data_IF_081040522698
#
_entry.id   IF_081040522698
#
_cell.length_a   1.000
_cell.length_b   1.000
_cell.length_c   1.000
_cell.angle_alpha   90.00
_cell.angle_beta   90.00
_cell.angle_gamma   90.00
#
_symmetry.space_group_name_H-M   'P 1'
#
loop_
_entity.id
_entity.type
_entity.pdbx_description
1 polymer ?
#
# COMPACT_ATOMS: atom_id res chain seq x y z
N UNK A 1 -28.25 -6.80 4.66
CA UNK A 1 -27.64 -7.76 3.46
C UNK A 1 -27.97 -7.58 2.14
N UNK A 2 -27.01 -7.28 1.04
CA UNK A 2 -26.99 -6.57 -0.35
C UNK A 2 -27.53 -7.97 -0.89
N UNK A 3 -28.82 -7.90 -2.21
CA UNK A 3 -29.50 -9.03 -2.34
C UNK A 3 -28.17 -9.30 -3.98
N UNK A 4 -28.78 -10.28 -4.78
CA UNK A 4 -28.27 -10.71 -5.82
C UNK A 4 -27.97 -9.35 -6.38
N UNK A 5 -29.36 -8.93 -6.98
CA UNK A 5 -29.29 -7.42 -7.71
C UNK A 5 -28.18 -6.87 -7.69
N UNK A 6 -28.48 -6.40 -6.14
CA UNK A 6 -27.39 -5.42 -5.58
C UNK A 6 -25.79 -5.59 -6.01
N UNK A 7 -25.49 -6.97 -5.59
CA UNK A 7 -24.20 -7.27 -5.69
C UNK A 7 -23.36 -7.50 -6.88
N UNK A 8 -24.51 -7.65 -7.93
CA UNK A 8 -24.04 -7.61 -9.32
C UNK A 8 -23.91 -6.56 -9.44
N UNK A 9 -24.96 -5.55 -9.33
CA UNK A 9 -24.81 -3.98 -9.86
C UNK A 9 -23.20 -3.51 -9.09
N UNK A 10 -22.69 -4.02 -7.91
CA UNK A 10 -21.55 -3.67 -7.58
C UNK A 10 -20.74 -4.03 -8.14
N UNK A 11 -20.90 -4.89 -8.43
CA UNK A 11 -19.80 -6.14 -9.24
C UNK A 11 -19.13 -5.56 -10.83
N UNK A 12 -20.06 -4.64 -11.39
CA UNK A 12 -20.38 -3.93 -12.93
C UNK A 12 -19.46 -2.79 -12.22
N UNK A 13 -19.60 -1.95 -11.51
CA UNK A 13 -19.23 -0.89 -11.10
C UNK A 13 -17.81 -1.08 -10.79
N UNK A 14 -17.10 -2.27 -10.11
CA UNK A 14 -15.55 -2.54 -9.51
C UNK A 14 -15.11 -2.76 -11.19
N UNK A 15 -16.02 -3.39 -11.90
CA UNK A 15 -14.64 -3.45 -13.20
C UNK A 15 -14.74 -2.82 -13.66
N UNK A 16 -15.77 -1.19 -14.06
CA UNK A 16 -15.40 0.20 -14.59
C UNK A 16 -14.21 0.57 -13.78
N UNK A 17 -14.38 0.68 -12.68
CA UNK A 17 -13.38 1.28 -12.24
C UNK A 17 -11.67 0.34 -12.04
N UNK A 18 -11.54 -0.49 -12.00
CA UNK A 18 -10.48 -1.49 -12.33
C UNK A 18 -10.13 -1.63 -14.23
N UNK A 19 -11.08 -0.55 -14.95
CA UNK A 19 -10.62 -0.78 -16.16
C UNK A 19 -10.33 0.57 -16.08
N UNK A 20 -9.94 1.31 -15.64
CA UNK A 20 -9.31 2.63 -15.47
C UNK A 20 -7.99 2.69 -15.25
N UNK A 21 -6.86 2.84 -16.19
CA UNK A 21 -5.41 2.99 -16.43
C UNK A 21 -5.39 4.03 -14.68
N UNK A 22 -5.93 5.35 -15.08
CA UNK A 22 -5.66 6.19 -13.36
C UNK A 22 -5.58 5.34 -12.27
N UNK A 23 -6.54 4.61 -12.06
CA UNK A 23 -6.92 3.96 -10.61
C UNK A 23 -6.09 3.04 -10.52
N UNK A 24 -5.32 2.16 -11.87
CA UNK A 24 -4.02 1.34 -11.37
C UNK A 24 -2.57 2.07 -11.23
N UNK A 25 -2.37 3.33 -10.70
CA UNK A 25 -1.04 4.14 -11.04
C UNK A 25 -1.17 3.69 -9.07
N UNK A 26 0.26 2.99 -9.25
CA UNK A 26 0.72 3.09 -7.25
C UNK A 26 0.98 4.73 -7.22
N UNK A 27 0.07 4.34 -6.14
CA UNK A 27 0.28 5.76 -5.58
C UNK A 27 1.29 6.40 -4.54
N UNK A 28 2.21 5.20 -3.99
CA UNK A 28 3.69 5.03 -3.46
C UNK A 28 4.67 5.76 -3.65
N UNK A 29 5.00 6.78 -2.91
CA UNK A 29 6.09 8.20 -2.92
C UNK A 29 7.46 7.78 -2.85
N UNK A 30 6.89 6.22 -2.27
CA UNK A 30 8.49 5.44 -1.53
C UNK A 30 9.38 5.28 -2.80
N UNK A 31 10.91 5.53 -2.58
CA UNK A 31 12.06 4.92 -3.57
C UNK A 31 11.79 3.17 -2.43
N UNK A 32 11.07 2.70 -2.99
CA UNK A 32 10.55 0.98 -3.37
C UNK A 32 11.28 0.38 -4.55
N UNK A 33 12.03 -0.53 -4.17
CA UNK A 33 12.76 -1.45 -5.18
C UNK A 33 11.25 -2.06 -5.86
N UNK A 34 10.48 -2.35 -5.37
CA UNK A 34 8.87 -2.94 -5.84
C UNK A 34 7.73 -1.92 -6.15
N UNK A 35 8.10 -0.83 -6.34
CA UNK A 35 7.29 0.62 -7.03
C UNK A 35 6.58 0.13 -8.30
N UNK A 36 5.23 0.12 -8.31
CA UNK A 36 4.80 -0.36 -9.23
C UNK A 36 4.59 -1.88 -9.83
N UNK A 37 4.81 -2.86 -8.75
CA UNK A 37 5.36 -4.50 -8.85
C UNK A 37 4.14 -4.68 -7.45
N UNK A 38 3.15 -4.24 -8.00
CA UNK A 38 2.19 -4.49 -6.68
C UNK A 38 1.91 -5.83 -6.45
N UNK A 39 2.15 -6.90 -7.42
CA UNK A 39 1.29 -8.16 -7.27
C UNK A 39 2.60 -8.65 -6.07
N UNK A 40 3.65 -8.36 -6.61
CA UNK A 40 4.88 -8.58 -5.45
C UNK A 40 5.13 -8.24 -4.36
N UNK A 41 4.76 -7.15 -4.11
CA UNK A 41 4.29 -6.20 -3.19
C UNK A 41 3.37 -6.60 -1.80
N UNK A 42 2.31 -6.75 -2.35
CA UNK A 42 1.19 -8.06 -1.71
C UNK A 42 1.98 -9.20 -1.40
N UNK A 43 2.52 -9.96 -2.26
CA UNK A 43 3.02 -10.98 -1.26
C UNK A 43 4.02 -10.61 -0.58
N UNK A 44 5.27 -9.75 -0.47
CA UNK A 44 5.90 -9.72 0.42
C UNK A 44 5.38 -9.46 2.04
N UNK A 45 4.29 -8.43 1.68
CA UNK A 45 3.71 -7.81 2.80
C UNK A 45 3.04 -9.11 3.18
N UNK A 46 2.19 -9.99 2.86
CA UNK A 46 1.65 -11.04 3.39
C UNK A 46 2.32 -12.13 4.18
N UNK A 47 3.52 -12.35 3.76
CA UNK A 47 4.42 -13.61 3.80
C UNK A 47 5.29 -12.74 5.41
N UNK A 48 5.47 -11.67 5.32
CA UNK A 48 6.00 -11.21 6.80
C UNK A 48 5.14 -10.97 7.65
N UNK A 49 3.98 -10.47 7.18
CA UNK A 49 2.73 -10.16 8.12
C UNK A 49 3.13 -8.96 9.28
N UNK A 50 4.14 -8.12 9.04
CA UNK A 50 4.68 -7.01 9.84
C UNK A 50 3.39 -5.70 9.44
N UNK A 51 3.35 -5.21 8.21
CA UNK A 51 2.44 -4.18 8.05
C UNK A 51 2.10 -4.14 6.25
N UNK A 52 1.00 -3.27 6.31
CA UNK A 52 0.82 -3.15 5.14
C UNK A 52 1.05 -2.44 4.15
N UNK A 53 1.51 -2.61 2.45
CA UNK A 53 1.81 -1.59 1.92
C UNK A 53 1.46 0.02 1.97
N UNK A 54 2.24 0.70 1.40
CA UNK A 54 2.44 2.16 1.46
C UNK A 54 1.33 2.91 1.06
N UNK A 55 0.99 2.29 -0.10
CA UNK A 55 -0.57 2.19 -0.88
C UNK A 55 -1.93 1.65 -0.48
N UNK A 56 -1.58 0.92 0.58
CA UNK A 56 -2.65 1.11 1.60
C UNK A 56 -2.34 1.27 2.33
N UNK A 57 -2.01 2.25 3.01
CA UNK A 57 -1.55 2.94 4.79
C UNK A 57 -2.52 4.45 4.99
N UNK A 58 -3.00 4.55 3.74
CA UNK A 58 -3.25 6.23 3.77
C UNK A 58 -5.06 5.83 4.25
N UNK A 59 -5.65 5.40 3.80
CA UNK A 59 -6.88 4.86 4.36
C UNK A 59 -7.11 4.03 5.20
N UNK A 60 -6.16 2.86 5.74
CA UNK A 60 -5.83 2.24 6.77
C UNK A 60 -5.75 3.64 8.24
N UNK A 61 -4.69 3.93 8.14
CA UNK A 61 -4.33 5.23 8.71
C UNK A 61 -5.75 6.38 9.26
N UNK A 62 -6.23 6.35 8.08
CA UNK A 62 -7.37 7.31 8.46
C UNK A 62 -8.26 6.88 9.16
N UNK A 63 -8.81 5.58 9.55
CA UNK A 63 -9.62 4.85 10.04
C UNK A 63 -8.54 4.62 11.86
N UNK A 64 -7.87 4.03 11.33
CA UNK A 64 -6.89 3.97 12.42
C UNK A 64 -7.09 5.36 13.64
N UNK A 65 -7.03 6.63 13.11
CA UNK A 65 -6.65 8.07 13.56
C UNK A 65 -8.34 8.06 14.12
N UNK A 66 -9.33 7.98 13.35
CA UNK A 66 -10.51 8.03 14.05
C UNK A 66 -11.03 6.75 15.12
N UNK A 67 -10.41 5.81 15.18
CA UNK A 67 -10.40 4.97 16.61
C UNK A 67 -9.65 5.52 17.22
N UNK A 68 -8.08 5.91 17.62
CA UNK A 68 -7.33 6.32 18.32
C UNK A 68 -8.01 7.28 18.94
N UNK A 69 -8.72 8.40 18.27
CA UNK A 69 -9.50 9.49 19.05
C UNK A 69 -10.91 9.65 19.87
N UNK A 70 -11.20 8.13 20.09
CA UNK A 70 -12.43 8.09 21.14
C UNK A 70 -11.62 8.45 22.04
N UNK A 71 -10.70 7.66 22.71
CA UNK A 71 -9.40 7.91 23.56
C UNK A 71 -8.21 8.80 23.90
N UNK A 72 -8.69 10.51 23.29
CA UNK A 72 -8.31 11.61 23.21
C UNK A 72 -6.69 11.19 22.79
N UNK A 73 -6.51 10.17 21.88
CA UNK A 73 -5.37 9.90 22.08
C UNK A 73 -5.29 10.36 20.50
N UNK A 74 -3.90 10.73 19.86
CA UNK A 74 -2.83 10.65 18.14
C UNK A 74 -2.38 10.00 17.51
N UNK A 75 -3.20 8.93 16.70
CA UNK A 75 -1.81 8.36 15.83
C UNK A 75 -0.82 8.90 15.43
N UNK A 76 0.77 8.78 15.30
CA UNK A 76 1.44 9.52 14.46
C UNK A 76 2.23 8.55 13.92
N UNK A 77 2.89 8.41 12.68
CA UNK A 77 2.81 8.02 11.88
C UNK A 77 4.67 7.04 12.04
N UNK A 78 5.06 6.10 12.56
CA UNK A 78 6.40 5.77 12.37
C UNK A 78 7.39 6.42 11.80
N UNK A 79 8.53 6.65 12.25
CA UNK A 79 9.86 6.99 11.42
C UNK A 79 9.95 6.22 10.66
N UNK A 80 10.19 6.72 9.09
CA UNK A 80 10.74 6.02 7.83
C UNK A 80 12.10 5.25 7.93
N UNK A 81 12.33 4.56 6.82
CA UNK A 81 13.50 3.83 6.88
C UNK A 81 14.33 4.93 6.40
N UNK A 82 15.59 5.23 7.09
CA UNK A 82 16.21 6.23 6.29
C UNK A 82 16.81 5.35 4.50
N UNK A 83 17.00 7.11 4.10
CA UNK A 83 17.12 6.96 2.65
C UNK A 83 18.33 6.35 2.22
N UNK A 84 18.99 6.45 3.14
CA UNK A 84 20.29 5.87 2.51
C UNK A 84 21.02 4.27 2.51
N UNK A 85 19.72 3.85 3.49
CA UNK A 85 20.02 2.16 3.22
C UNK A 85 19.46 1.61 1.77
N UNK A 86 18.12 2.19 1.19
CA UNK A 86 18.11 2.49 0.18
C UNK A 86 19.22 2.23 -0.96
N UNK A 87 20.08 3.36 -0.67
CA UNK A 87 20.88 3.93 -1.80
C UNK A 87 21.65 2.65 -1.40
N UNK A 88 22.64 2.22 -0.25
CA UNK A 88 23.53 1.35 0.11
C UNK A 88 22.80 -0.05 -0.76
N UNK A 89 21.91 -0.55 -0.35
CA UNK A 89 21.72 -1.47 -1.54
C UNK A 89 21.39 -1.54 -3.20
N UNK A 90 21.39 -0.32 -3.44
CA UNK A 90 21.30 0.10 -4.55
C UNK A 90 23.19 -0.28 -5.11
N UNK A 91 23.75 0.62 -4.24
CA UNK A 91 25.39 0.40 -4.62
C UNK A 91 25.85 -1.03 -4.53
N UNK A 92 25.47 -1.83 -3.42
CA UNK A 92 25.92 -3.36 -3.49
C UNK A 92 25.14 -4.51 -4.97
N UNK A 93 23.73 -4.04 -4.98
CA UNK A 93 23.68 -4.54 -6.27
C UNK A 93 24.72 -4.14 -8.09
N UNK A 94 24.60 -2.79 -7.77
CA UNK A 94 26.04 -2.66 -9.10
C UNK A 94 27.17 -3.26 -8.66
N UNK A 95 27.44 -3.28 -7.79
CA UNK A 95 28.97 -4.06 -7.51
C UNK A 95 28.52 -5.72 -8.05
N UNK A 96 27.56 -6.39 -7.12
CA UNK A 96 27.32 -7.49 -7.45
C UNK A 96 27.24 -7.84 -8.76
N UNK A 97 27.19 -6.64 -10.03
CA UNK A 97 26.76 -7.41 -11.45
C UNK A 97 27.71 -6.98 -12.07
N UNK A 98 29.10 -6.45 -11.56
CA UNK A 98 30.30 -6.21 -12.27
C UNK A 98 30.97 -7.74 -12.06
#
# INVERSE_FOLDING_TARGET
>A
MRTKEEYYQLVLENRKIASDPENLKCPCSELCEWHGRCRECVALHRYHKDHVPACLQEFVNEKLAALVGIGELKAVPKERTPLEYRMYVKERDKEASR
#
